data_IF_338430384008
#
_entry.id   IF_338430384008
#
_cell.length_a   1.000
_cell.length_b   1.000
_cell.length_c   1.000
_cell.angle_alpha   90.00
_cell.angle_beta   90.00
_cell.angle_gamma   90.00
#
_symmetry.space_group_name_H-M   'P 1'
#
loop_
_entity.id
_entity.type
_entity.pdbx_description
1 polymer ?
#
# COMPACT_ATOMS: atom_id res chain seq x y z
N UNK A 1 5.05 -32.98 11.90
CA UNK A 1 5.90 -31.35 12.46
C UNK A 1 4.58 -31.05 13.29
N UNK A 2 4.85 -30.04 14.29
CA UNK A 2 3.88 -28.97 15.00
C UNK A 2 3.92 -28.16 14.59
N UNK A 3 2.86 -27.89 14.54
CA UNK A 3 2.81 -26.43 13.87
C UNK A 3 2.94 -25.42 14.55
N UNK A 4 3.19 -24.34 14.03
CA UNK A 4 3.72 -22.74 14.26
C UNK A 4 2.60 -22.23 14.83
N UNK A 5 1.08 -22.30 14.17
CA UNK A 5 0.06 -21.51 15.14
C UNK A 5 -0.48 -22.32 16.27
N UNK A 6 -1.22 -21.38 17.01
CA UNK A 6 -1.43 -21.65 18.14
C UNK A 6 -2.82 -22.94 18.31
N UNK A 7 -2.28 -24.20 18.84
CA UNK A 7 -3.11 -25.54 18.75
C UNK A 7 -4.89 -25.42 18.66
N UNK A 8 -5.36 -24.39 19.43
CA UNK A 8 -6.49 -24.29 19.27
C UNK A 8 -7.22 -23.62 17.29
N UNK A 9 -5.82 -22.97 17.06
CA UNK A 9 -6.53 -22.65 15.32
C UNK A 9 -6.57 -23.69 14.94
N UNK A 10 -5.38 -24.23 14.76
CA UNK A 10 -5.07 -25.56 14.05
C UNK A 10 -6.09 -26.50 14.15
N UNK A 11 -6.94 -26.81 15.12
CA UNK A 11 -7.98 -27.67 15.87
C UNK A 11 -9.06 -27.12 14.91
N UNK A 12 -8.98 -25.80 15.15
CA UNK A 12 -10.58 -25.26 14.49
C UNK A 12 -10.86 -25.49 12.84
N UNK A 13 -9.29 -24.99 12.24
CA UNK A 13 -9.06 -25.34 11.01
C UNK A 13 -9.70 -27.09 10.46
N UNK A 14 -8.76 -27.33 11.18
CA UNK A 14 -9.52 -29.22 11.33
C UNK A 14 -10.85 -29.53 11.17
N UNK A 15 -11.62 -28.80 12.04
CA UNK A 15 -12.95 -29.19 12.27
C UNK A 15 -14.42 -28.14 11.26
N UNK A 16 -13.36 -28.13 9.89
CA UNK A 16 -13.93 -27.46 8.50
C UNK A 16 -14.76 -28.86 8.29
N UNK A 17 -15.92 -29.48 7.81
CA UNK A 17 -16.40 -30.28 7.12
C UNK A 17 -15.80 -30.60 5.63
N UNK A 18 -15.78 -31.97 5.41
CA UNK A 18 -15.39 -32.35 4.07
C UNK A 18 -16.47 -31.33 2.57
N UNK A 19 -15.95 -30.77 1.66
CA UNK A 19 -16.99 -30.25 1.06
C UNK A 19 -16.97 -28.58 1.69
N UNK A 20 -16.32 -28.08 1.74
CA UNK A 20 -16.94 -26.50 2.57
C UNK A 20 -17.21 -25.35 1.96
N UNK A 21 -18.06 -25.03 2.77
CA UNK A 21 -18.95 -23.90 2.11
C UNK A 21 -18.04 -22.78 2.73
N UNK A 22 -17.89 -21.34 1.77
CA UNK A 22 -17.16 -19.89 2.09
C UNK A 22 -17.27 -19.93 3.82
N UNK A 23 -18.68 -19.63 4.41
CA UNK A 23 -19.05 -19.63 5.40
C UNK A 23 -18.46 -20.64 6.25
N UNK A 24 -18.12 -21.81 6.65
CA UNK A 24 -17.55 -22.74 7.26
C UNK A 24 -16.29 -22.19 7.62
N UNK A 25 -15.59 -21.17 6.54
CA UNK A 25 -14.47 -20.91 6.90
C UNK A 25 -14.27 -19.30 7.73
N UNK A 26 -15.22 -19.19 8.28
CA UNK A 26 -15.05 -17.56 9.13
C UNK A 26 -14.50 -17.63 10.53
N UNK A 27 -15.48 -19.25 11.10
CA UNK A 27 -14.84 -19.45 12.12
C UNK A 27 -13.66 -19.46 12.80
N UNK A 28 -12.63 -20.48 11.68
CA UNK A 28 -11.52 -20.12 11.35
C UNK A 28 -10.83 -19.45 11.32
N UNK A 29 -10.92 -18.81 10.58
CA UNK A 29 -10.54 -17.51 10.25
C UNK A 29 -10.31 -16.38 10.80
N UNK A 30 -11.28 -15.85 11.35
CA UNK A 30 -12.02 -15.25 12.92
C UNK A 30 -11.28 -15.61 14.38
N UNK A 31 -11.14 -17.16 14.14
CA UNK A 31 -10.13 -17.44 15.35
C UNK A 31 -8.67 -17.38 15.16
N UNK A 32 -8.17 -17.56 14.20
CA UNK A 32 -6.67 -16.88 13.83
C UNK A 32 -6.56 -15.47 13.72
N UNK A 33 -7.11 -14.44 13.30
CA UNK A 33 -6.89 -13.24 13.49
C UNK A 33 -6.80 -12.90 14.85
N UNK A 34 -8.23 -13.33 15.56
CA UNK A 34 -8.47 -12.97 16.99
C UNK A 34 -7.37 -13.65 17.91
N UNK A 35 -6.41 -14.19 17.72
CA UNK A 35 -5.15 -14.86 17.84
C UNK A 35 -3.82 -13.86 17.60
N UNK A 36 -3.82 -13.99 16.41
CA UNK A 36 -2.41 -13.33 15.93
C UNK A 36 -2.51 -11.51 16.31
N UNK A 37 -3.46 -11.64 16.37
CA UNK A 37 -3.85 -9.65 16.12
C UNK A 37 -4.44 -9.47 18.10
N UNK A 38 -3.37 -8.03 18.47
CA UNK A 38 -3.52 -7.94 19.71
C UNK A 38 -4.84 -6.43 19.21
N UNK A 39 -5.65 -6.88 20.76
CA UNK A 39 -6.99 -5.63 20.26
C UNK A 39 -6.40 -4.49 20.73
N UNK A 40 -5.19 -4.19 21.24
CA UNK A 40 -4.56 -3.11 21.61
C UNK A 40 -3.66 -2.40 20.35
N UNK A 41 -3.25 -3.19 19.72
CA UNK A 41 -2.87 -2.94 18.65
C UNK A 41 -3.65 -1.20 17.71
N UNK A 42 -2.91 -1.27 16.87
CA UNK A 42 -3.09 0.37 16.35
C UNK A 42 -4.11 -0.20 14.56
N UNK A 43 -4.57 -1.37 15.14
CA UNK A 43 -5.54 -1.94 13.64
C UNK A 43 -6.26 -1.93 14.37
N UNK A 44 -7.44 -2.62 13.35
CA UNK A 44 -8.77 -2.93 13.68
C UNK A 44 -8.91 -4.45 12.50
N UNK A 45 -9.54 -5.69 13.27
CA UNK A 45 -9.93 -6.17 12.78
C UNK A 45 -11.57 -6.61 12.65
N UNK A 46 -11.91 -6.15 11.15
CA UNK A 46 -13.40 -6.28 10.79
C UNK A 46 -13.25 -7.98 10.31
N UNK A 47 -14.31 -8.50 10.80
CA UNK A 47 -15.12 -9.67 10.72
C UNK A 47 -16.26 -9.11 9.61
N UNK A 48 -16.15 -9.32 8.33
CA UNK A 48 -17.23 -8.40 7.32
C UNK A 48 -18.53 -9.25 7.67
N UNK A 49 -19.36 -8.53 8.12
CA UNK A 49 -20.51 -8.55 8.60
C UNK A 49 -21.52 -6.96 8.08
N UNK A 50 -21.94 -6.60 6.60
CA UNK A 50 -23.30 -6.39 6.77
C UNK A 50 -24.10 -6.53 4.88
N UNK A 51 -25.33 -6.24 5.09
CA UNK A 51 -25.71 -6.62 3.34
C UNK A 51 -26.55 -5.49 3.15
N UNK A 52 -26.40 -5.08 2.10
CA UNK A 52 -27.34 -3.91 1.31
C UNK A 52 -28.69 -4.30 0.76
N UNK A 53 -29.53 -3.88 1.17
CA UNK A 53 -31.42 -4.12 1.37
C UNK A 53 -31.71 -3.76 -0.38
N UNK A 54 -31.32 -4.56 -1.09
CA UNK A 54 -32.21 -4.45 -2.61
C UNK A 54 -31.87 -5.23 -3.49
N UNK A 55 -31.13 -6.41 -3.65
CA UNK A 55 -30.76 -7.39 -4.65
C UNK A 55 -31.14 -9.04 -4.74
N UNK A 56 -32.36 -9.16 -4.94
CA UNK A 56 -32.55 -10.73 -4.88
C UNK A 56 -32.00 -11.26 -6.24
N UNK A 57 -31.03 -12.24 -5.69
CA UNK A 57 -31.22 -13.35 -6.35
C UNK A 57 -29.76 -13.41 -7.55
N UNK A 58 -28.85 -13.01 -7.73
CA UNK A 58 -27.63 -13.70 -7.80
C UNK A 58 -26.86 -13.30 -7.24
N UNK A 59 -25.57 -14.08 -7.06
CA UNK A 59 -24.54 -13.87 -6.15
C UNK A 59 -23.38 -13.79 -7.11
N UNK A 60 -22.99 -12.66 -7.58
CA UNK A 60 -21.67 -12.36 -8.34
C UNK A 60 -20.46 -12.90 -7.47
N UNK A 61 -20.02 -14.14 -8.01
CA UNK A 61 -18.44 -14.15 -7.24
C UNK A 61 -17.55 -13.15 -7.94
N UNK A 62 -16.84 -12.46 -7.51
CA UNK A 62 -15.53 -12.04 -7.96
C UNK A 62 -14.36 -12.64 -7.05
N UNK A 63 -13.23 -13.45 -8.05
CA UNK A 63 -12.17 -13.85 -7.28
C UNK A 63 -11.47 -12.89 -7.94
N UNK A 64 -10.72 -12.06 -6.97
CA UNK A 64 -9.73 -10.89 -7.14
C UNK A 64 -8.53 -11.56 -7.02
N UNK A 65 -7.71 -12.42 -7.58
CA UNK A 65 -6.09 -11.81 -7.22
C UNK A 65 -6.01 -10.72 -6.93
N UNK A 66 -4.60 -10.48 -5.93
CA UNK A 66 -4.52 -8.82 -5.65
C UNK A 66 -3.42 -9.19 -7.26
N UNK A 67 -4.43 -7.74 -8.06
CA UNK A 67 -3.93 -7.49 -9.23
C UNK A 67 -3.37 -5.93 -8.78
N UNK A 68 -2.11 -5.90 -8.76
CA UNK A 68 -1.50 -4.56 -8.61
C UNK A 68 -2.22 -4.32 -9.95
N UNK A 69 -2.91 -3.65 -10.28
CA UNK A 69 -3.25 -2.98 -11.49
C UNK A 69 -1.92 -2.07 -12.06
N UNK A 70 -2.16 -2.38 -13.25
CA UNK A 70 -0.74 -1.70 -13.93
C UNK A 70 -1.06 -0.26 -13.95
N UNK A 71 -2.62 0.34 -14.15
CA UNK A 71 -2.90 1.75 -13.70
C UNK A 71 -2.70 2.17 -12.73
N UNK A 72 -2.39 1.57 -11.72
CA UNK A 72 -2.36 1.80 -9.99
C UNK A 72 -1.16 2.56 -9.76
N UNK A 73 0.38 1.91 -10.78
CA UNK A 73 1.50 2.85 -10.14
C UNK A 73 1.33 4.31 -11.33
N UNK A 74 0.43 4.18 -12.51
CA UNK A 74 0.54 5.74 -13.37
C UNK A 74 -0.44 6.43 -12.25
N UNK A 75 -1.24 5.91 -12.06
CA UNK A 75 -2.71 6.65 -11.40
C UNK A 75 -2.03 7.38 -9.99
N UNK A 76 -0.94 7.11 -9.18
CA UNK A 76 -0.24 7.32 -8.49
C UNK A 76 0.65 8.80 -8.60
N UNK A 77 1.48 7.83 -9.55
CA UNK A 77 2.50 8.89 -10.49
C UNK A 77 1.99 10.04 -10.38
N UNK A 78 0.65 10.68 -11.45
CA UNK A 78 0.20 11.14 -11.47
C UNK A 78 -0.50 11.65 -10.48
N UNK A 79 -1.06 11.25 -9.26
CA UNK A 79 -1.67 12.06 -7.89
C UNK A 79 -0.64 12.79 -7.13
N UNK A 80 0.38 12.10 -6.72
CA UNK A 80 1.95 12.90 -6.27
C UNK A 80 1.87 13.68 -7.14
N UNK A 81 2.58 13.57 -8.44
CA UNK A 81 2.92 15.29 -9.44
C UNK A 81 1.67 16.22 -8.92
N UNK A 82 0.56 15.53 -8.82
CA UNK A 82 -0.75 17.04 -8.79
C UNK A 82 -0.41 17.57 -7.25
N UNK A 83 -0.22 17.14 -6.86
CA UNK A 83 0.06 17.82 -4.88
C UNK A 83 1.41 18.17 -5.37
N UNK A 84 2.25 17.63 -5.21
CA UNK A 84 3.61 18.51 -5.91
C UNK A 84 3.36 19.54 -6.13
N UNK A 85 2.94 19.90 -7.92
CA UNK A 85 2.24 21.09 -8.64
C UNK A 85 2.01 22.28 -7.65
N UNK A 86 0.87 21.38 -6.97
CA UNK A 86 -0.41 22.66 -6.01
C UNK A 86 0.89 23.07 -4.73
N UNK A 87 1.04 22.11 -4.14
CA UNK A 87 1.58 22.54 -2.66
C UNK A 87 3.60 23.14 -3.05
N UNK A 88 4.61 22.68 -4.09
CA UNK A 88 5.55 22.53 -3.96
C UNK A 88 6.07 24.54 -4.66
N UNK A 89 5.17 25.15 -5.14
CA UNK A 89 4.92 26.84 -5.24
C UNK A 89 4.41 26.87 -4.03
N UNK A 90 4.16 26.69 -2.76
CA UNK A 90 3.41 27.14 -1.42
C UNK A 90 4.89 26.78 -0.30
N UNK A 91 5.53 25.77 -0.69
CA UNK A 91 6.69 25.47 0.17
C UNK A 91 7.98 26.07 0.53
N UNK A 92 7.52 26.67 1.77
CA UNK A 92 9.14 27.70 1.94
C UNK A 92 10.61 27.26 1.73
N UNK A 93 10.79 25.70 1.59
CA UNK A 93 12.23 24.90 0.73
C UNK A 93 12.36 24.98 -0.51
N UNK A 94 13.81 25.06 -1.09
CA UNK A 94 13.71 25.26 -2.05
C UNK A 94 13.54 23.40 -2.60
N UNK A 95 13.62 22.62 -2.38
CA UNK A 95 13.33 21.14 -2.45
C UNK A 95 11.58 20.06 -1.52
N UNK A 96 10.65 20.26 -2.06
CA UNK A 96 9.82 19.44 -1.11
C UNK A 96 9.99 17.99 -1.80
N UNK A 97 9.81 17.14 -1.05
CA UNK A 97 10.10 15.77 -1.18
C UNK A 97 8.78 14.97 -1.01
N UNK A 98 8.56 14.30 -1.87
CA UNK A 98 6.78 13.82 -1.63
C UNK A 98 7.20 11.83 -1.79
N UNK A 99 6.76 11.05 -0.66
CA UNK A 99 7.32 9.35 -1.09
C UNK A 99 5.90 8.87 -1.29
N UNK A 100 5.26 8.05 -1.96
CA UNK A 100 4.57 7.04 -2.00
C UNK A 100 5.29 5.78 -2.05
N UNK A 101 4.27 4.71 -1.66
CA UNK A 101 4.37 3.30 -1.10
C UNK A 101 3.03 2.57 -1.81
N UNK A 102 3.27 1.33 -2.58
CA UNK A 102 3.00 0.00 -2.61
C UNK A 102 3.30 -1.07 -1.90
N UNK A 103 2.55 -1.08 -0.54
CA UNK A 103 2.77 -2.05 0.10
C UNK A 103 4.03 -1.64 1.17
N UNK A 104 5.21 -2.49 1.49
CA UNK A 104 6.30 -2.01 2.18
C UNK A 104 7.69 -1.43 0.59
N UNK A 105 7.05 -1.12 -0.82
CA UNK A 105 7.98 -0.54 -1.54
C UNK A 105 7.24 0.69 -2.06
N UNK A 106 9.11 1.23 -2.16
CA UNK A 106 8.29 3.33 -2.37
C UNK A 106 8.96 3.75 -3.74
N UNK A 107 8.43 4.94 -4.10
CA UNK A 107 9.25 5.77 -4.54
C UNK A 107 9.30 6.99 -3.98
N UNK A 108 9.92 7.58 -4.24
CA UNK A 108 10.59 9.36 -3.73
C UNK A 108 10.64 9.99 -4.96
N UNK A 109 10.07 11.07 -4.55
CA UNK A 109 9.48 12.23 -5.89
C UNK A 109 10.22 13.99 -4.68
N UNK A 110 10.97 14.41 -6.02
CA UNK A 110 11.43 15.74 -5.47
C UNK A 110 11.06 16.74 -6.44
N UNK A 111 10.54 17.71 -5.84
CA UNK A 111 10.35 19.09 -6.52
C UNK A 111 11.00 19.99 -6.19
N UNK A 112 11.74 20.50 -7.46
CA UNK A 112 12.61 21.72 -6.79
C UNK A 112 12.22 22.74 -7.48
N UNK A 113 12.21 23.51 -6.42
CA UNK A 113 11.17 25.07 -6.61
C UNK A 113 12.24 25.76 -7.68
N UNK A 114 13.06 25.92 -7.78
CA UNK A 114 14.07 26.53 -8.81
C UNK A 114 14.15 26.57 -9.94
N UNK A 115 13.40 24.90 -10.29
CA UNK A 115 13.72 24.59 -12.15
C UNK A 115 12.09 24.32 -12.02
N UNK A 116 11.08 24.60 -11.25
CA UNK A 116 9.86 24.18 -11.31
C UNK A 116 9.71 22.86 -11.67
N UNK A 117 10.92 21.79 -11.34
CA UNK A 117 10.36 20.26 -12.10
C UNK A 117 10.35 19.65 -10.94
N UNK A 118 10.11 18.34 -11.64
CA UNK A 118 9.98 16.95 -10.31
C UNK A 118 10.59 15.49 -11.08
N UNK A 119 11.18 15.31 -10.00
CA UNK A 119 12.15 14.33 -10.18
C UNK A 119 11.36 12.93 -9.80
N UNK A 120 11.35 11.44 -10.11
CA UNK A 120 11.56 11.76 -11.63
C UNK A 120 10.89 11.56 -12.71
N UNK A 121 11.49 12.53 -13.50
CA UNK A 121 10.64 13.00 -14.33
C UNK A 121 9.37 12.00 -15.15
N UNK A 122 8.11 12.93 -15.71
CA UNK A 122 6.94 12.02 -15.98
C UNK A 122 7.32 11.27 -17.10
N UNK A 123 6.61 9.83 -16.94
CA UNK A 123 6.43 9.04 -18.22
C UNK A 123 5.91 9.22 -19.29
N UNK A 124 6.60 9.62 -20.55
CA UNK A 124 5.68 9.89 -21.87
C UNK A 124 4.51 8.89 -22.04
N UNK A 125 3.55 9.04 -22.48
CA UNK A 125 2.39 8.09 -22.65
C UNK A 125 2.55 7.92 -23.96
N UNK A 126 2.61 6.63 -24.14
CA UNK A 126 2.49 6.31 -25.68
C UNK A 126 0.92 5.86 -26.33
N UNK A 127 0.70 6.14 -27.11
CA UNK A 127 -0.68 5.87 -27.33
C UNK A 127 -0.82 4.85 -27.87
N UNK A 128 0.21 3.76 -28.99
CA UNK A 128 0.20 2.41 -29.43
C UNK A 128 0.38 2.06 -28.29
N UNK A 129 0.39 1.66 -26.82
CA UNK A 129 0.82 0.85 -25.89
C UNK A 129 -0.19 0.96 -24.52
N UNK A 130 -0.85 -0.31 -24.05
CA UNK A 130 -1.28 -0.10 -23.19
C UNK A 130 -0.85 -0.75 -21.79
N UNK A 131 0.64 -0.42 -21.58
CA UNK A 131 0.94 -1.29 -20.71
C UNK A 131 1.54 0.40 -19.49
N UNK A 132 1.88 -0.13 -18.22
CA UNK A 132 2.39 0.33 -17.29
C UNK A 132 2.90 1.54 -17.63
N UNK A 133 2.98 2.99 -17.92
CA UNK A 133 3.56 4.04 -17.81
C UNK A 133 4.53 4.18 -17.18
N UNK A 134 4.07 3.76 -15.38
CA UNK A 134 5.45 3.81 -14.47
C UNK A 134 6.03 2.76 -13.73
N UNK A 135 7.40 2.97 -14.25
CA UNK A 135 8.39 2.07 -14.03
C UNK A 135 8.47 1.00 -12.96
N UNK A 136 8.30 -0.10 -12.69
CA UNK A 136 8.64 -0.92 -11.73
C UNK A 136 9.90 -0.53 -10.76
N UNK A 137 10.84 -0.12 -11.46
CA UNK A 137 12.13 0.06 -10.92
C UNK A 137 11.48 1.22 -9.85
N UNK A 138 10.46 1.93 -10.24
CA UNK A 138 10.63 3.43 -9.35
C UNK A 138 10.32 2.68 -7.61
N UNK A 139 9.10 1.63 -7.49
CA UNK A 139 9.47 1.10 -6.31
C UNK A 139 10.05 -0.24 -6.03
N UNK A 140 11.31 -0.04 -6.46
CA UNK A 140 12.54 -1.00 -6.26
C UNK A 140 12.90 -1.09 -4.84
N UNK A 141 12.56 0.29 -3.94
CA UNK A 141 13.26 0.36 -2.71
C UNK A 141 12.23 -0.29 -1.83
N UNK A 142 12.86 -1.28 -0.86
CA UNK A 142 11.49 -2.06 -0.10
C UNK A 142 12.08 -1.25 1.34
N UNK A 143 11.21 -0.61 1.99
CA UNK A 143 11.13 0.07 3.89
C UNK A 143 11.30 -1.53 4.18
N UNK A 144 11.21 -2.89 4.46
CA UNK A 144 11.40 -3.42 5.23
C UNK A 144 12.94 -4.38 4.69
N UNK A 145 13.61 -3.94 3.76
CA UNK A 145 14.92 -4.09 3.39
C UNK A 145 15.75 -3.15 3.95
N UNK A 146 16.73 -3.82 4.69
CA UNK A 146 17.75 -2.94 5.02
C UNK A 146 18.44 -1.48 4.39
N UNK A 147 18.29 -1.70 3.21
CA UNK A 147 19.05 -0.32 2.51
C UNK A 147 18.03 0.36 2.32
N UNK A 148 16.87 0.33 2.23
CA UNK A 148 15.46 0.95 1.83
C UNK A 148 15.32 1.72 3.04
N UNK A 149 15.37 0.60 4.06
CA UNK A 149 15.27 1.43 5.60
C UNK A 149 16.00 2.66 5.43
N UNK A 150 17.31 2.39 5.40
CA UNK A 150 18.30 3.33 5.81
C UNK A 150 18.08 4.94 5.04
N UNK A 151 17.77 4.35 3.49
CA UNK A 151 17.74 5.27 2.85
C UNK A 151 16.59 6.14 3.01
N UNK A 152 15.59 5.61 3.50
CA UNK A 152 14.12 6.47 3.82
C UNK A 152 14.53 7.36 4.96
N UNK A 153 15.42 7.15 5.50
CA UNK A 153 15.95 7.70 6.94
C UNK A 153 16.60 8.85 7.22
N UNK A 154 17.78 8.45 5.93
CA UNK A 154 18.56 9.87 5.59
C UNK A 154 17.42 10.77 4.58
N UNK A 155 16.52 10.67 4.25
CA UNK A 155 15.82 11.33 3.48
C UNK A 155 15.21 12.21 4.84
N UNK A 156 14.48 11.99 5.40
CA UNK A 156 13.52 12.38 6.40
C UNK A 156 14.41 13.40 7.62
N UNK A 157 15.85 12.63 7.87
CA UNK A 157 17.14 13.16 8.37
C UNK A 157 17.24 14.92 7.72
N UNK A 158 17.31 14.89 6.18
CA UNK A 158 17.86 15.73 5.36
C UNK A 158 16.58 17.03 5.73
N UNK A 159 15.13 16.54 5.72
CA UNK A 159 14.09 17.60 5.58
C UNK A 159 14.14 17.93 6.76
N UNK A 160 14.32 17.28 7.63
CA UNK A 160 14.40 18.00 9.20
C UNK A 160 15.11 18.97 9.48
N UNK A 161 16.39 18.85 9.13
CA UNK A 161 17.95 19.65 9.09
C UNK A 161 17.32 20.67 8.23
N UNK A 162 16.60 20.97 6.79
CA UNK A 162 16.15 21.78 6.09
C UNK A 162 15.21 22.56 6.53
N UNK A 163 14.05 22.21 7.47
CA UNK A 163 13.33 22.75 8.15
C UNK A 163 13.86 23.63 9.25
N UNK A 164 14.77 22.77 10.00
CA UNK A 164 15.07 23.71 10.83
C UNK A 164 16.06 24.96 10.57
N UNK A 165 17.10 25.00 9.31
CA UNK A 165 17.32 25.87 8.86
C UNK A 165 16.59 27.32 8.26
N UNK A 166 15.51 26.97 8.02
CA UNK A 166 14.75 28.24 8.02
C UNK A 166 14.04 28.43 9.23
N UNK A 167 14.28 28.09 10.64
CA UNK A 167 13.93 28.43 11.53
C UNK A 167 15.39 29.66 12.23
#
# INVERSE_FOLDING_TARGET
>A
MASIWNENVVKRFRSVPPNPRENDFHAPYNKLLCTEFDITGKYSVAPQAYPQPNTKSTIDFFVEYTIEFISSREEADEQIRKRLKDIGPLCPLGNLYGVFAFGTKYAIYNYMKDSRRIEPAPIPSDPNLTVDTAPIERWNKDLMEKDGALHLKELFQCVVQMCEAIG
#
